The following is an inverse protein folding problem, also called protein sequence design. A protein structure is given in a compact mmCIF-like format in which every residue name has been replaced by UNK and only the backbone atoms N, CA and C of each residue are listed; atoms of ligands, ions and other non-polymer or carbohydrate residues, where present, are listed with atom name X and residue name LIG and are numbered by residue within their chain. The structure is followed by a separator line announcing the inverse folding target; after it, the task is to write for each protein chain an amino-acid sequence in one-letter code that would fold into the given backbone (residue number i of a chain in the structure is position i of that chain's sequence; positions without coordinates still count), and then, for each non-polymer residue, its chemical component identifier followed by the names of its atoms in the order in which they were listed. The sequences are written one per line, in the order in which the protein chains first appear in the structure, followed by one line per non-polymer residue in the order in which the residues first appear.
data_IF_758683322577
#
_entry.id   IF_758683322577
#
_cell.length_a   1.000
_cell.length_b   1.000
_cell.length_c   1.000
_cell.angle_alpha   90.00
_cell.angle_beta   90.00
_cell.angle_gamma   90.00
#
_symmetry.space_group_name_H-M   'P 1'
#
loop_
_entity.id
_entity.type
_entity.pdbx_description
1 polymer ?
#
# COMPACT_ATOMS: atom_id res chain seq x y z
N UNK A 1 17.67 11.56 1.59
CA UNK A 1 17.73 9.60 1.15
C UNK A 1 16.78 9.14 -0.10
N UNK A 2 16.82 8.92 -0.41
CA UNK A 2 16.10 8.31 -1.65
C UNK A 2 15.23 7.24 -1.38
N UNK A 3 13.79 7.11 -2.04
CA UNK A 3 12.68 6.55 -1.85
C UNK A 3 13.06 4.85 -1.86
N UNK A 4 14.07 4.87 -3.04
CA UNK A 4 14.83 2.97 -3.08
C UNK A 4 16.05 3.08 -1.70
N UNK A 5 16.54 3.76 -0.70
CA UNK A 5 17.13 4.10 -0.19
C UNK A 5 16.05 3.30 1.18
N UNK A 6 14.93 4.32 1.68
CA UNK A 6 13.98 3.69 2.61
C UNK A 6 13.66 2.52 2.46
N UNK A 7 13.07 2.08 0.67
CA UNK A 7 12.70 0.70 0.33
C UNK A 7 13.78 -0.93 1.23
N UNK A 8 14.54 -0.78 0.75
CA UNK A 8 15.60 -1.51 1.33
C UNK A 8 15.92 -1.67 2.79
N UNK A 9 16.02 -0.40 3.35
CA UNK A 9 15.88 -0.28 4.76
C UNK A 9 14.91 -0.91 5.25
N UNK A 10 13.44 -0.95 4.71
CA UNK A 10 12.26 -1.32 4.98
C UNK A 10 12.01 -3.07 4.81
N UNK A 11 12.92 -3.58 3.80
CA UNK A 11 13.14 -4.66 3.43
C UNK A 11 14.11 -5.47 4.77
N UNK A 12 15.22 -4.69 4.73
CA UNK A 12 16.34 -5.46 5.68
C UNK A 12 15.40 -5.13 7.28
N UNK A 13 14.52 -4.64 7.52
CA UNK A 13 14.08 -4.68 8.85
C UNK A 13 12.89 -5.77 8.87
N UNK A 14 12.36 -5.86 8.12
CA UNK A 14 11.53 -7.15 7.41
C UNK A 14 11.81 -8.25 8.05
N UNK A 15 13.15 -8.45 7.28
CA UNK A 15 14.02 -9.43 6.85
C UNK A 15 14.67 -9.99 8.55
N UNK A 16 15.26 -8.89 9.24
CA UNK A 16 15.75 -9.47 10.85
C UNK A 16 14.71 -9.71 11.32
N UNK A 17 13.34 -9.47 11.25
CA UNK A 17 12.23 -10.08 11.63
C UNK A 17 12.06 -11.07 11.96
N UNK A 18 11.77 -12.05 13.27
CA UNK A 18 11.46 -13.30 13.54
C UNK A 18 9.75 -13.62 13.09
N UNK A 19 8.94 -12.49 13.33
CA UNK A 19 7.79 -12.43 12.34
C UNK A 19 7.10 -11.10 12.50
N UNK A 20 5.93 -11.17 11.75
CA UNK A 20 5.02 -10.07 11.26
C UNK A 20 4.09 -9.91 11.30
N UNK A 21 3.24 -8.96 12.01
CA UNK A 21 1.91 -8.89 12.17
C UNK A 21 1.77 -7.40 11.17
N UNK A 22 0.88 -7.62 10.27
CA UNK A 22 0.49 -6.62 9.34
C UNK A 22 -0.95 -5.91 9.86
N UNK A 23 -0.92 -4.56 10.24
CA UNK A 23 -1.71 -3.88 10.95
C UNK A 23 -1.81 -2.77 9.09
N UNK A 24 -3.43 -2.86 8.59
CA UNK A 24 -3.57 -2.54 7.77
C UNK A 24 -5.17 -2.21 7.43
N UNK A 25 -5.51 -0.95 6.45
CA UNK A 25 -6.52 0.03 6.36
C UNK A 25 -7.57 -1.67 5.40
N UNK A 26 -9.35 -0.85 5.42
CA UNK A 26 -9.58 -2.20 5.24
C UNK A 26 -10.55 -1.38 3.81
N UNK A 27 -9.79 -0.40 3.19
CA UNK A 27 -10.10 -0.18 1.45
C UNK A 27 -9.21 -0.87 0.60
N UNK A 28 -9.55 -0.81 -0.79
CA UNK A 28 -8.92 -1.33 -2.02
C UNK A 28 -7.25 -1.43 -1.56
N UNK A 29 -6.64 0.05 -0.91
CA UNK A 29 -5.40 -0.13 -0.90
C UNK A 29 -5.08 -0.31 0.18
N UNK A 30 -5.23 -0.74 1.59
CA UNK A 30 -4.77 -1.09 2.60
C UNK A 30 -5.00 -2.88 1.89
N UNK A 31 -6.07 -3.72 1.49
CA UNK A 31 -6.39 -4.68 1.56
C UNK A 31 -5.04 -5.16 0.24
N UNK A 32 -5.12 -4.57 -0.82
CA UNK A 32 -3.99 -4.62 -1.69
C UNK A 32 -2.50 -4.93 -1.29
N UNK A 33 -2.42 -4.06 -0.26
CA UNK A 33 -0.93 -3.52 0.40
C UNK A 33 -0.79 -4.70 1.29
N UNK A 34 -1.41 -5.53 2.14
CA UNK A 34 -1.76 -6.81 3.10
C UNK A 34 -1.57 -7.95 1.89
N UNK A 35 -1.81 -7.62 1.27
CA UNK A 35 -1.74 -9.15 0.31
C UNK A 35 -0.37 -8.78 -0.51
N UNK A 36 -0.25 -8.22 -0.74
CA UNK A 36 1.09 -7.95 -1.59
C UNK A 36 2.41 -8.40 -0.07
N UNK A 37 1.88 -7.70 0.96
CA UNK A 37 3.41 -7.84 2.13
C UNK A 37 3.02 -9.45 2.52
N UNK A 38 1.81 -9.84 2.97
CA UNK A 38 1.64 -11.34 3.06
C UNK A 38 2.13 -12.21 2.45
N UNK A 39 2.20 -11.99 0.79
CA UNK A 39 2.17 -13.08 0.13
C UNK A 39 4.01 -13.60 0.03
N UNK A 40 4.55 -11.54 -0.12
CA UNK A 40 6.27 -12.25 -0.73
C UNK A 40 6.86 -12.58 0.74
N UNK A 41 5.92 -11.84 2.14
CA UNK A 41 6.84 -12.61 3.23
C UNK A 41 6.62 -14.02 3.46
N UNK A 42 5.28 -14.44 3.18
CA UNK A 42 4.95 -16.20 3.19
C UNK A 42 5.92 -16.86 2.13
N UNK A 43 6.45 -16.49 1.02
CA UNK A 43 7.40 -16.92 0.44
C UNK A 43 9.04 -17.18 1.24
N UNK A 44 9.50 -16.22 1.93
CA UNK A 44 10.15 -16.59 2.15
C UNK A 44 10.32 -17.20 3.70
N UNK A 45 9.17 -17.60 3.78
CA UNK A 45 8.91 -18.85 4.94
C UNK A 45 8.34 -18.13 6.10
N UNK A 46 8.78 -16.49 6.37
CA UNK A 46 8.32 -15.84 7.67
C UNK A 46 6.36 -16.10 8.07
N UNK A 47 6.74 -16.18 9.17
CA UNK A 47 4.95 -16.11 10.02
C UNK A 47 4.66 -14.61 10.10
N UNK A 48 3.53 -14.35 9.32
CA UNK A 48 2.77 -13.52 8.90
C UNK A 48 0.92 -13.68 9.60
N UNK A 49 0.62 -12.80 10.39
CA UNK A 49 -0.46 -12.42 10.91
C UNK A 49 -1.08 -10.59 10.55
N UNK A 50 -2.12 -10.77 10.28
CA UNK A 50 -2.95 -9.88 9.31
C UNK A 50 -4.04 -9.07 10.32
N UNK A 51 -4.53 -8.11 10.76
CA UNK A 51 -5.40 -6.99 11.78
C UNK A 51 -5.68 -6.11 9.95
N UNK A 52 -6.69 -5.80 10.36
CA UNK A 52 -7.52 -5.32 9.67
C UNK A 52 -8.38 -4.16 10.75
N UNK A 53 -8.07 -2.86 10.10
CA UNK A 53 -8.47 -1.40 11.15
C UNK A 53 -8.88 -0.39 10.03
N UNK A 54 -10.09 0.03 10.12
CA UNK A 54 -10.91 1.24 9.11
C UNK A 54 -10.23 2.49 9.84
N UNK A 55 -9.46 2.65 10.88
CA UNK A 55 -8.80 4.17 11.29
C UNK A 55 -7.68 3.37 12.55
N UNK A 56 -6.82 4.04 12.45
CA UNK A 56 -5.77 4.53 13.68
C UNK A 56 -6.66 5.39 14.16
N UNK A 57 -7.38 4.39 15.58
CA UNK A 57 -7.82 5.23 16.20
C UNK A 57 -7.54 4.46 17.72
N UNK A 58 -7.78 4.99 19.13
CA UNK A 58 -7.40 4.73 20.18
C UNK A 58 -8.26 3.42 20.73
N UNK A 59 -9.17 3.32 20.06
CA UNK A 59 -10.10 2.29 20.06
C UNK A 59 -9.62 1.30 19.37
N UNK A 60 -8.73 1.38 17.85
CA UNK A 60 -8.44 0.75 17.70
C UNK A 60 -7.08 -0.40 17.88
N UNK A 61 -6.24 0.50 18.72
CA UNK A 61 -5.09 -0.43 19.19
C UNK A 61 -4.96 -0.83 20.00
N UNK A 62 -6.56 -1.19 20.36
CA UNK A 62 -6.11 -2.99 21.36
C UNK A 62 -6.15 -3.96 20.54
N UNK A 63 -6.34 -3.98 19.10
CA UNK A 63 -6.32 -5.21 17.96
C UNK A 63 -5.04 -4.81 17.80
N UNK A 64 -3.96 -4.48 18.34
CA UNK A 64 -2.62 -4.50 17.83
C UNK A 64 -1.98 -5.54 18.90
N UNK A 65 -1.14 -6.54 18.15
CA UNK A 65 -0.48 -7.05 19.35
C UNK A 65 0.16 -6.68 20.00
N UNK A 66 0.49 -6.68 21.45
CA UNK A 66 1.73 -6.83 22.37
C UNK A 66 3.01 -7.75 22.44
N UNK A 67 2.17 -8.54 21.34
CA UNK A 67 3.66 -9.79 21.15
C UNK A 67 5.07 -9.37 20.30
N UNK A 68 5.92 -10.60 20.67
CA UNK A 68 7.31 -9.83 19.75
C UNK A 68 7.37 -9.91 18.21
N UNK A 69 5.91 -9.76 17.29
CA UNK A 69 6.05 -9.48 16.18
C UNK A 69 6.54 -8.08 15.69
N UNK A 70 7.06 -8.07 14.69
CA UNK A 70 7.19 -6.60 13.98
C UNK A 70 6.01 -6.49 13.40
N UNK A 71 5.38 -4.81 14.04
CA UNK A 71 4.15 -4.41 13.52
C UNK A 71 4.37 -3.44 12.13
N UNK A 72 3.94 -4.02 10.90
CA UNK A 72 3.81 -3.51 9.86
C UNK A 72 2.75 -2.43 9.91
N UNK A 73 2.45 -0.95 9.58
CA UNK A 73 1.64 -0.18 9.95
C UNK A 73 1.67 0.12 7.91
N UNK A 74 0.28 0.08 7.67
CA UNK A 74 0.22 -0.45 6.10
C UNK A 74 -1.25 0.94 5.57
N UNK A 75 -0.96 1.65 4.78
CA UNK A 75 -2.12 2.75 4.57
C UNK A 75 -2.32 3.34 5.77
N UNK A 76 -1.41 3.59 6.67
CA UNK A 76 -1.84 4.16 7.97
C UNK A 76 -0.20 3.99 8.68
N UNK A 77 -0.86 5.17 9.69
CA UNK A 77 0.37 5.21 10.71
C UNK A 77 1.24 6.47 10.71
N UNK A 78 1.35 7.00 9.50
CA UNK A 78 2.16 8.50 9.22
C UNK A 78 1.65 9.35 10.16
N UNK A 79 0.78 9.63 9.81
CA UNK A 79 -0.30 10.18 10.51
C UNK A 79 -0.72 10.58 12.45
N UNK A 80 -0.25 8.60 12.84
CA UNK A 80 -1.12 8.53 13.79
C UNK A 80 0.02 7.79 15.30
N UNK A 81 1.20 8.63 14.47
CA UNK A 81 2.43 8.27 15.52
C UNK A 81 2.32 8.22 16.76
N UNK A 82 1.83 9.27 17.44
CA UNK A 82 1.27 9.98 18.38
C UNK A 82 0.79 8.56 19.19
N UNK A 83 -0.48 7.90 18.42
CA UNK A 83 -0.79 6.95 19.39
C UNK A 83 -0.06 5.31 19.40
N UNK A 84 0.44 5.35 18.37
CA UNK A 84 1.71 4.21 18.71
C UNK A 84 2.45 4.28 19.72
N UNK A 85 3.27 5.87 20.09
CA UNK A 85 4.46 6.16 21.10
C UNK A 85 2.93 5.69 22.87
N UNK A 86 1.77 6.45 22.04
CA UNK A 86 0.77 6.27 23.61
C UNK A 86 0.63 4.82 23.61
N UNK A 87 0.18 3.99 23.02
CA UNK A 87 0.29 2.71 22.80
C UNK A 87 1.22 1.72 23.51
N UNK A 88 2.39 2.67 23.53
CA UNK A 88 3.86 1.91 24.19
C UNK A 88 4.73 1.43 23.14
N UNK A 89 4.16 1.48 22.19
CA UNK A 89 5.49 0.73 20.54
C UNK A 89 6.75 1.57 20.92
N UNK A 90 7.86 0.90 20.80
CA UNK A 90 9.23 1.29 20.60
C UNK A 90 9.23 1.33 18.72
N UNK A 91 10.26 2.37 18.66
CA UNK A 91 10.77 2.23 17.21
C UNK A 91 11.44 1.02 16.07
N UNK A 92 11.87 0.17 17.23
CA UNK A 92 12.30 -0.99 16.66
C UNK A 92 11.22 -2.35 17.01
N UNK A 93 9.87 -2.04 17.29
CA UNK A 93 8.66 -3.19 17.25
C UNK A 93 8.05 -2.41 15.94
N UNK A 94 8.20 -1.64 15.27
CA UNK A 94 6.67 -0.80 14.34
C UNK A 94 7.70 -0.50 12.65
N UNK A 95 7.26 -0.57 11.59
CA UNK A 95 7.79 -0.07 10.55
C UNK A 95 6.62 0.37 9.79
N UNK A 96 6.34 1.44 9.23
CA UNK A 96 5.38 2.13 8.57
C UNK A 96 5.75 2.39 6.85
N UNK A 97 4.71 1.92 5.92
CA UNK A 97 4.36 1.90 5.04
C UNK A 97 2.99 2.55 4.30
N UNK A 98 3.40 3.91 4.63
CA UNK A 98 2.20 4.43 3.84
C UNK A 98 2.29 5.85 2.82
N UNK A 99 1.83 6.84 2.56
CA UNK A 99 1.68 7.62 1.56
C UNK A 99 0.47 8.67 2.16
N UNK A 100 0.31 8.91 3.09
CA UNK A 100 -0.41 10.00 4.35
C UNK A 100 0.51 11.05 4.85
N UNK A 101 -0.33 12.24 4.95
CA UNK A 101 0.97 12.95 5.38
C UNK A 101 1.15 12.89 6.94
N UNK A 102 2.85 12.87 7.27
CA UNK A 102 2.92 12.57 8.67
C UNK A 102 2.51 13.84 9.55
N UNK A 103 2.11 12.98 11.00
CA UNK A 103 2.85 13.87 12.24
C UNK A 103 3.84 14.06 13.09
N UNK A 104 4.50 15.10 13.57
CA UNK A 104 5.36 14.81 14.71
C UNK A 104 4.61 14.15 15.67
N UNK A 105 5.89 13.75 16.36
CA UNK A 105 5.66 12.58 17.17
C UNK A 105 7.43 12.41 17.74
N UNK A 106 6.95 12.21 19.57
CA UNK A 106 8.63 12.22 19.94
C UNK A 106 9.71 10.86 19.65
N UNK A 107 8.96 9.93 18.83
CA UNK A 107 9.43 8.78 18.53
C UNK A 107 9.96 8.36 17.11
N UNK A 108 10.96 8.57 16.66
CA UNK A 108 11.34 8.81 15.29
C UNK A 108 10.92 7.26 15.03
N UNK A 109 9.81 6.64 13.88
CA UNK A 109 9.73 5.36 13.70
C UNK A 109 9.84 4.91 12.44
N UNK A 110 10.89 3.97 12.16
CA UNK A 110 10.86 3.87 10.83
C UNK A 110 9.93 3.77 9.72
N UNK A 111 10.44 4.30 8.68
CA UNK A 111 9.20 4.45 7.25
C UNK A 111 9.68 4.70 5.92
N UNK A 112 8.51 3.47 5.41
CA UNK A 112 8.74 4.70 3.62
C UNK A 112 7.58 5.28 3.33
N UNK A 113 7.77 6.58 2.85
CA UNK A 113 6.75 7.59 2.48
C UNK A 113 6.87 8.21 1.30
N UNK A 114 5.84 7.92 0.36
CA UNK A 114 6.06 8.48 -0.72
C UNK A 114 6.26 10.19 -1.08
N UNK A 115 5.49 10.76 0.12
CA UNK A 115 5.39 11.94 0.07
C UNK A 115 6.69 12.89 0.64
N UNK A 116 7.23 12.23 1.54
CA UNK A 116 8.99 12.49 1.43
C UNK A 116 9.51 12.58 0.48
N UNK A 117 9.58 12.09 -0.50
CA UNK A 117 10.76 12.12 -2.15
C UNK A 117 9.58 13.23 -2.67
N UNK A 118 8.34 13.48 -2.83
CA UNK A 118 7.19 14.18 -3.18
C UNK A 118 6.45 13.42 -4.62
N UNK A 119 6.38 12.07 -4.04
CA UNK A 119 5.88 11.41 -4.93
C UNK A 119 4.73 11.15 -4.62
N UNK A 120 3.67 12.13 -5.31
CA UNK A 120 1.70 12.22 -4.84
C UNK A 120 1.08 11.32 -5.12
N UNK A 121 1.45 10.81 -5.94
CA UNK A 121 1.03 9.72 -7.59
C UNK A 121 1.16 8.05 -6.81
N UNK A 122 1.06 7.88 -5.56
CA UNK A 122 1.66 6.61 -5.08
C UNK A 122 1.00 6.35 -4.01
N UNK A 123 0.13 5.69 -4.24
CA UNK A 123 -0.69 4.31 -3.02
C UNK A 123 0.62 3.92 -2.14
N UNK A 124 -0.37 3.46 -0.79
CA UNK A 124 0.24 2.31 -0.45
C UNK A 124 0.71 1.09 -0.66
N UNK A 125 -0.14 0.65 -1.60
CA UNK A 125 -0.12 -1.23 -2.25
C UNK A 125 1.07 -0.93 -3.31
N UNK A 126 1.24 0.63 -4.17
CA UNK A 126 2.55 0.44 -4.70
C UNK A 126 4.10 0.51 -3.63
N UNK A 127 3.79 1.41 -2.54
CA UNK A 127 5.08 1.32 -1.89
C UNK A 127 5.40 -0.63 -1.66
N UNK A 128 4.65 -0.93 -1.10
CA UNK A 128 4.72 -2.14 -0.78
C UNK A 128 4.96 -3.11 -1.37
N UNK A 129 4.67 -3.02 -2.91
CA UNK A 129 5.47 -3.50 -4.06
C UNK A 129 6.51 -3.75 -4.33
N UNK A 130 7.13 -2.38 -3.98
CA UNK A 130 8.47 -1.78 -4.02
C UNK A 130 9.46 -2.87 -2.78
N UNK A 131 9.11 -2.56 -1.96
CA UNK A 131 9.25 -3.50 -0.82
C UNK A 131 9.56 -4.94 -0.74
N UNK A 132 8.60 -5.46 -1.47
CA UNK A 132 8.36 -6.68 -1.74
C UNK A 132 9.01 -7.23 -2.76
N UNK A 133 9.37 -6.48 -4.01
CA UNK A 133 10.40 -6.31 -5.00
C UNK A 133 11.92 -6.41 -4.48
N UNK A 134 12.32 -5.47 -3.22
CA UNK A 134 13.59 -4.98 -2.51
C UNK A 134 13.90 -6.52 -1.96
N UNK A 135 12.57 -7.33 -1.30
CA UNK A 135 12.92 -8.58 -0.82
C UNK A 135 13.21 -9.67 -1.66
N UNK A 136 12.39 -9.92 -2.63
CA UNK A 136 12.82 -10.92 -3.82
C UNK A 136 12.24 -10.44 -4.63
N UNK A 137 13.46 -10.00 -6.01
CA UNK A 137 13.31 -9.66 -7.42
C UNK A 137 11.88 -10.04 -8.09
N UNK A 138 11.96 -11.15 -8.11
CA UNK A 138 11.08 -12.13 -8.62
C UNK A 138 9.29 -12.02 -8.01
N UNK A 139 9.21 -11.21 -8.06
CA UNK A 139 7.72 -10.60 -7.23
C UNK A 139 6.78 -9.83 -7.66
N UNK A 140 7.64 -9.55 -8.80
CA UNK A 140 6.72 -8.79 -10.28
C UNK A 140 5.52 -9.43 -10.72
N UNK A 141 5.16 -10.50 -9.91
CA UNK A 141 3.58 -11.46 -10.29
C UNK A 141 3.11 -10.62 -9.56
N UNK A 142 3.37 -9.70 -8.09
CA UNK A 142 2.42 -8.92 -7.48
C UNK A 142 2.27 -7.47 -8.13
N UNK A 143 3.08 -7.24 -9.01
CA UNK A 143 2.42 -5.65 -9.80
C UNK A 143 1.06 -5.80 -9.86
N UNK A 144 0.10 -6.69 -10.43
CA UNK A 144 -1.21 -6.24 -10.37
C UNK A 144 -1.96 -6.07 -9.13
N UNK A 145 -1.83 -6.20 -8.00
CA UNK A 145 -2.65 -6.01 -6.67
C UNK A 145 -1.87 -4.88 -6.57
N UNK A 146 -0.64 -4.32 -6.79
CA UNK A 146 -0.46 -2.86 -6.37
C UNK A 146 -0.99 -1.99 -7.38
N UNK A 147 -1.10 -2.34 -9.13
CA UNK A 147 -2.16 -1.75 -9.64
C UNK A 147 -3.82 -1.52 -9.19
N UNK A 148 -4.30 -2.42 -8.56
CA UNK A 148 -5.23 -2.88 -7.77
C UNK A 148 -5.77 -1.56 -6.85
N UNK A 149 -4.27 -1.28 -6.00
CA UNK A 149 -4.37 -0.68 -4.67
C UNK A 149 -4.29 0.99 -5.02
N UNK A 150 -3.40 1.33 -6.16
CA UNK A 150 -3.06 2.12 -6.69
C UNK A 150 -4.45 2.93 -7.46
N UNK A 151 -5.22 2.39 -7.84
CA UNK A 151 -6.35 2.65 -8.43
C UNK A 151 -7.44 2.84 -8.09
N UNK A 152 -7.70 1.92 -6.81
CA UNK A 152 -8.65 1.84 -5.81
C UNK A 152 -8.07 3.31 -4.71
N UNK A 153 -7.11 3.72 -4.80
CA UNK A 153 -6.99 4.73 -4.17
C UNK A 153 -6.93 5.99 -4.64
N UNK A 154 -7.40 5.72 -6.01
CA UNK A 154 -7.93 7.03 -7.31
C UNK A 154 -6.60 7.54 -8.07
N UNK A 155 -5.56 6.76 -7.51
CA UNK A 155 -3.89 7.91 -7.81
C UNK A 155 -3.90 7.65 -9.49
N UNK A 156 -4.81 7.31 -10.51
CA UNK A 156 -5.04 7.08 -11.57
C UNK A 156 -6.14 8.16 -12.04
N UNK A 157 -6.88 9.09 -11.64
CA UNK A 157 -8.05 9.34 -11.66
C UNK A 157 -7.40 10.79 -12.06
N UNK A 158 -7.03 12.20 -11.91
CA UNK A 158 -6.33 13.05 -12.47
C UNK A 158 -5.49 12.90 -13.78
N UNK A 159 -4.86 11.95 -14.08
CA UNK A 159 -4.37 11.43 -15.82
C UNK A 159 -4.47 10.43 -16.04
N UNK A 160 -6.03 9.87 -16.01
CA UNK A 160 -6.80 8.97 -16.49
C UNK A 160 -5.62 7.32 -16.82
N UNK A 161 -5.11 7.41 -15.64
CA UNK A 161 -3.89 6.55 -15.35
C UNK A 161 -2.75 6.05 -15.03
N UNK A 162 -2.23 5.22 -14.80
CA UNK A 162 -1.28 5.51 -13.39
C UNK A 162 0.01 6.05 -13.85
N UNK A 163 0.95 7.68 -13.35
CA UNK A 163 2.38 7.71 -13.72
C UNK A 163 3.20 7.86 -12.81
N UNK A 164 4.46 8.13 -13.09
CA UNK A 164 6.00 8.32 -12.47
C UNK A 164 5.76 6.77 -11.94
N UNK A 165 6.18 6.72 -10.63
CA UNK A 165 6.81 5.26 -10.23
C UNK A 165 5.82 3.91 -10.40
N UNK A 166 4.76 4.52 -10.27
CA UNK A 166 3.27 3.55 -10.00
C UNK A 166 3.36 3.39 -11.18
N UNK A 167 3.43 4.02 -12.54
CA UNK A 167 3.30 3.82 -14.17
C UNK A 167 4.46 2.24 -14.39
N UNK A 168 5.95 2.76 -13.45
CA UNK A 168 7.05 1.34 -13.70
C UNK A 168 6.33 0.12 -13.25
N UNK A 169 5.16 -0.10 -12.07
CA UNK A 169 4.89 -1.26 -11.45
C UNK A 169 3.82 -1.69 -12.40
N UNK A 170 3.30 -1.32 -13.52
CA UNK A 170 2.37 -1.35 -14.49
C UNK A 170 3.00 -1.86 -15.81
N UNK A 171 4.50 -1.11 -16.00
CA UNK A 171 4.78 -2.31 -16.85
C UNK A 171 5.70 -3.21 -16.48
N UNK A 172 6.22 -3.47 -14.75
CA UNK A 172 6.33 -4.80 -14.50
C UNK A 172 5.24 -6.41 -14.62
N UNK A 173 4.10 -5.70 -14.21
CA UNK A 173 2.95 -6.62 -14.59
C UNK A 173 3.10 -7.20 -15.95
N UNK A 174 2.68 -6.13 -16.82
CA UNK A 174 2.52 -6.40 -18.28
C UNK A 174 3.82 -7.41 -18.97
N UNK A 175 5.03 -7.36 -18.00
CA UNK A 175 6.50 -8.21 -18.24
C UNK A 175 6.05 -9.51 -17.58
N UNK A 176 5.78 -9.22 -16.66
CA UNK A 176 4.97 -11.19 -16.16
C UNK A 176 4.03 -11.34 -17.07
N UNK A 177 2.81 -10.50 -17.76
CA UNK A 177 1.89 -11.12 -18.10
C UNK A 177 0.40 -10.88 -17.75
N UNK A 178 0.45 -10.42 -16.82
CA UNK A 178 -1.09 -10.20 -15.64
C UNK A 178 -1.45 -9.01 -15.75
N UNK A 179 -1.07 -8.10 -16.31
CA UNK A 179 -1.63 -6.34 -16.55
C UNK A 179 -1.56 -5.99 -18.00
N UNK A 180 -2.70 -6.09 -18.66
CA UNK A 180 -2.88 -5.37 -20.13
C UNK A 180 -3.14 -4.10 -20.01
N UNK A 181 -2.82 -3.67 -20.72
CA UNK A 181 -2.69 -1.45 -20.65
C UNK A 181 -3.66 -1.15 -22.07
N UNK A 182 -4.98 -0.84 -21.48
CA UNK A 182 -5.36 0.00 -22.62
C UNK A 182 -4.86 1.22 -22.98
N UNK A 183 -4.65 1.19 -24.38
CA UNK A 183 -4.57 2.79 -24.22
C UNK A 183 -5.64 3.87 -24.26
N UNK A 184 -6.61 3.75 -24.94
CA UNK A 184 -8.16 4.28 -24.90
C UNK A 184 -9.24 3.29 -24.15
N UNK A 185 -9.67 3.78 -23.60
CA UNK A 185 -10.85 3.01 -23.26
C UNK A 185 -12.08 4.07 -22.30
N UNK A 186 -13.39 3.63 -21.91
CA UNK A 186 -14.32 4.34 -20.57
C UNK A 186 -13.53 3.96 -19.35
N UNK A 187 -13.35 4.96 -18.38
CA UNK A 187 -12.58 5.34 -17.22
C UNK A 187 -14.10 5.03 -16.16
N UNK A 188 -14.98 4.49 -16.76
CA UNK A 188 -15.81 4.27 -15.28
C UNK A 188 -16.28 2.98 -15.03
N UNK A 189 -16.76 3.11 -13.62
CA UNK A 189 -16.91 1.75 -13.26
C UNK A 189 -17.99 0.86 -13.57
N UNK A 190 -17.68 -0.72 -13.70
CA UNK A 190 -18.29 -1.35 -14.64
C UNK A 190 -18.18 -2.08 -15.92
N UNK A 191 -17.03 -1.47 -16.20
CA UNK A 191 -16.79 -1.96 -17.78
C UNK A 191 -16.82 -3.17 -17.91
N UNK A 192 -16.67 -4.22 -17.21
CA UNK A 192 -16.39 -5.28 -17.25
C UNK A 192 -17.20 -6.10 -16.50
N UNK A 193 -18.31 -6.05 -16.01
CA UNK A 193 -19.44 -6.39 -14.81
C UNK A 193 -21.20 -5.94 -15.31
N UNK A 194 -20.91 -4.70 -16.08
CA UNK A 194 -22.09 -4.09 -15.91
C UNK A 194 -22.63 -3.92 -17.63
N UNK A 195 -23.82 -3.92 -18.17
CA UNK A 195 -24.14 -2.91 -19.32
C UNK A 195 -23.67 -1.69 -19.64
N UNK A 196 -23.46 -1.27 -20.91
CA UNK A 196 -22.55 0.35 -20.97
C UNK A 196 -23.79 1.21 -20.71
N UNK A 197 -25.10 1.15 -20.48
CA UNK A 197 -25.82 2.28 -20.23
C UNK A 197 -25.63 2.57 -18.92
N UNK A 198 -25.41 1.52 -17.83
CA UNK A 198 -25.55 1.27 -16.95
C UNK A 198 -24.36 1.75 -16.21
N UNK A 199 -23.24 1.62 -16.90
CA UNK A 199 -21.90 2.41 -16.40
C UNK A 199 -21.92 4.04 -16.73
N UNK A 200 -22.50 4.33 -17.79
CA UNK A 200 -22.82 5.51 -17.82
C UNK A 200 -23.56 6.43 -17.23
N UNK A 201 -24.59 5.76 -16.93
CA UNK A 201 -25.84 6.06 -16.19
C UNK A 201 -26.21 6.45 -14.67
N UNK A 202 -24.49 5.87 -14.27
CA UNK A 202 -23.31 5.71 -12.82
C UNK A 202 -22.48 6.40 -12.80
N UNK A 203 -21.54 6.67 -13.78
CA UNK A 203 -21.11 7.70 -14.06
C UNK A 203 -21.04 9.44 -13.14
N UNK A 204 -20.09 9.22 -12.01
CA UNK A 204 -20.43 10.77 -11.52
C UNK A 204 -18.71 11.36 -11.46
N UNK A 205 -17.95 10.61 -12.27
CA UNK A 205 -16.69 11.52 -12.15
C UNK A 205 -16.01 10.45 -13.79
N UNK A 206 -16.23 11.46 -14.40
CA UNK A 206 -16.50 13.00 -14.75
C UNK A 206 -17.75 12.72 -14.69
N UNK A 207 -18.33 13.07 -14.64
CA UNK A 207 -20.39 13.74 -14.54
C UNK A 207 -20.61 13.77 -15.77
N UNK A 208 -21.48 12.93 -16.54
CA UNK A 208 -22.09 12.88 -18.08
C UNK A 208 -23.52 13.20 -18.52
N UNK A 209 -23.28 15.34 -18.84
CA UNK A 209 -24.55 15.57 -18.98
C UNK A 209 -25.16 14.36 -19.96
N UNK A 210 -26.93 14.31 -19.66
CA UNK A 210 -27.90 14.05 -20.52
C UNK A 210 -28.57 14.90 -21.57
#
# INVERSE_FOLDING_TARGET
MSLENDVRRAADIILDADSVTIISHIDADGISTEAILAQALTREGMAVDSVFVRQLEPMAMRHVPKDGSLKLFTDLGAGQQNLLEDHGLSSDEVLILDHHVGQPCGTTYPQVNSLDHGITRMSAAGIAYLVAKAIDPTAIDLAKLAVIGNVGDMMARENCGLVGPAREIVRDGVEYGNIIVQDHDLNCYGTSTRPVHVCLGYCDDPYIDG
#
